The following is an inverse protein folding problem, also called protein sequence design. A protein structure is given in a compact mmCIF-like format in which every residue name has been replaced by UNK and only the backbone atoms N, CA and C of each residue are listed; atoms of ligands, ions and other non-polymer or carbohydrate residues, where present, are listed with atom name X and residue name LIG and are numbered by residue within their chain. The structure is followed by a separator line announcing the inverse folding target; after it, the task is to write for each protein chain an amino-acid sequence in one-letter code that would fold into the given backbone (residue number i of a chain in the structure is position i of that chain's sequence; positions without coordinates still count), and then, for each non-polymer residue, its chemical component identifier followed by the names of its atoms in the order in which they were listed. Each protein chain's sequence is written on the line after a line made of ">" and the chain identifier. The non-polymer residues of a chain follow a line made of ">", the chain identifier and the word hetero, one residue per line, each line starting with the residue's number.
data_IF_240772841960
#
_entry.id   IF_240772841960
#
_cell.length_a   1.000
_cell.length_b   1.000
_cell.length_c   1.000
_cell.angle_alpha   90.00
_cell.angle_beta   90.00
_cell.angle_gamma   90.00
#
_symmetry.space_group_name_H-M   'P 1'
#
loop_
_entity.id
_entity.type
_entity.pdbx_description
1 polymer ?
#
# COMPACT_ATOMS: atom_id res chain seq x y z
N UNK A 1 -53.89 22.95 -7.60
CA UNK A 1 -52.75 22.31 -7.94
C UNK A 1 -51.62 22.24 -7.56
N UNK A 2 -51.61 21.01 -6.64
CA UNK A 2 -50.52 20.95 -5.88
C UNK A 2 -49.34 20.75 -6.59
N UNK A 3 -47.74 21.66 -5.81
CA UNK A 3 -46.56 22.04 -6.92
C UNK A 3 -46.13 21.15 -6.24
N UNK A 4 -45.82 19.98 -7.20
CA UNK A 4 -44.86 18.52 -7.19
C UNK A 4 -43.69 19.35 -7.84
N UNK A 5 -43.23 19.68 -6.27
CA UNK A 5 -41.72 20.00 -6.54
C UNK A 5 -41.02 18.89 -6.76
N UNK A 6 -40.29 18.69 -8.14
CA UNK A 6 -39.05 18.01 -8.87
C UNK A 6 -38.12 17.73 -7.75
N UNK A 7 -38.10 16.58 -6.87
CA UNK A 7 -36.97 16.15 -6.60
C UNK A 7 -35.81 16.73 -7.24
N UNK A 8 -34.69 17.16 -6.50
CA UNK A 8 -33.43 17.90 -7.14
C UNK A 8 -32.86 16.84 -7.47
N UNK A 9 -32.45 16.52 -8.46
CA UNK A 9 -32.12 15.12 -9.09
C UNK A 9 -30.38 15.05 -8.52
N UNK A 10 -31.07 14.67 -7.24
CA UNK A 10 -29.42 13.82 -6.38
C UNK A 10 -28.61 13.09 -6.77
N UNK A 11 -28.84 12.50 -7.66
CA UNK A 11 -28.40 11.61 -8.02
C UNK A 11 -26.88 11.72 -9.06
N UNK A 12 -27.39 12.79 -10.26
CA UNK A 12 -26.96 13.53 -10.83
C UNK A 12 -25.82 14.60 -10.37
N UNK A 13 -26.26 15.35 -9.29
CA UNK A 13 -25.83 16.24 -8.42
C UNK A 13 -24.68 15.59 -7.33
N UNK A 14 -24.63 14.16 -6.88
CA UNK A 14 -24.00 13.55 -6.30
C UNK A 14 -22.59 12.68 -7.44
N UNK A 15 -23.07 12.24 -8.02
CA UNK A 15 -22.48 12.07 -9.21
C UNK A 15 -21.01 13.28 -9.97
N UNK A 16 -22.07 14.51 -10.08
CA UNK A 16 -21.06 15.58 -10.64
C UNK A 16 -19.90 15.97 -9.30
N UNK A 17 -20.31 15.83 -8.16
CA UNK A 17 -19.92 16.24 -7.13
C UNK A 17 -18.28 15.17 -6.87
N UNK A 18 -18.71 13.83 -7.29
CA UNK A 18 -17.94 13.00 -7.20
C UNK A 18 -16.39 12.94 -8.10
N UNK A 19 -16.89 13.12 -9.27
CA UNK A 19 -16.68 13.43 -10.79
C UNK A 19 -15.60 14.69 -9.89
N UNK A 20 -16.12 15.88 -9.89
CA UNK A 20 -15.14 17.00 -9.92
C UNK A 20 -14.09 16.92 -8.66
N UNK A 21 -14.30 16.17 -7.23
CA UNK A 21 -13.15 15.65 -5.92
C UNK A 21 -12.67 14.37 -6.74
N UNK A 22 -12.89 13.70 -7.62
CA UNK A 22 -12.13 12.59 -8.50
C UNK A 22 -11.14 13.60 -8.92
N UNK A 23 -11.56 14.34 -10.33
CA UNK A 23 -10.92 14.90 -10.78
C UNK A 23 -9.37 15.80 -9.82
N UNK A 24 -9.95 16.45 -9.21
CA UNK A 24 -8.97 17.49 -7.94
C UNK A 24 -8.01 16.68 -7.43
N UNK A 25 -8.76 14.98 -6.98
CA UNK A 25 -7.51 14.20 -6.47
C UNK A 25 -6.58 14.01 -7.27
N UNK A 26 -7.46 13.44 -8.08
CA UNK A 26 -5.73 13.24 -9.21
C UNK A 26 -4.86 14.47 -9.64
N UNK A 27 -5.43 15.91 -10.11
CA UNK A 27 -4.78 16.90 -9.85
C UNK A 27 -3.50 17.12 -9.09
N UNK A 28 -3.67 16.86 -7.60
CA UNK A 28 -2.95 16.95 -6.42
C UNK A 28 -2.00 15.37 -6.56
N UNK A 29 -1.76 14.42 -7.13
CA UNK A 29 -1.58 13.31 -7.11
C UNK A 29 0.36 13.32 -7.65
N UNK A 30 0.86 12.49 -7.38
CA UNK A 30 2.08 12.26 -7.62
C UNK A 30 2.56 10.99 -8.77
N UNK A 31 2.46 10.87 -9.64
CA UNK A 31 2.47 9.35 -10.63
C UNK A 31 1.35 8.59 -10.27
N UNK A 32 0.48 9.55 -9.91
CA UNK A 32 -1.10 8.88 -9.48
C UNK A 32 -0.95 8.38 -7.76
N UNK A 33 0.16 8.38 -6.97
CA UNK A 33 0.20 8.05 -5.45
C UNK A 33 -0.46 9.44 -4.96
N UNK A 34 -0.87 9.07 -3.51
CA UNK A 34 -1.12 9.90 -2.44
C UNK A 34 -0.38 9.87 -1.55
N UNK A 35 -0.69 11.43 -0.41
CA UNK A 35 -0.10 11.41 1.04
C UNK A 35 -1.44 11.34 1.71
N UNK A 36 -1.65 11.68 3.00
CA UNK A 36 -2.68 11.81 4.07
C UNK A 36 -3.23 13.06 4.47
N UNK A 37 -2.58 13.90 3.88
CA UNK A 37 -2.94 15.34 4.47
C UNK A 37 -2.17 16.12 3.54
N UNK A 38 -2.81 17.35 3.03
CA UNK A 38 -2.66 18.72 2.50
C UNK A 38 -3.61 19.71 2.71
N UNK A 39 -2.67 20.92 3.08
CA UNK A 39 -3.47 21.62 3.34
C UNK A 39 -3.86 22.28 1.98
N UNK A 40 -4.48 23.11 2.02
CA UNK A 40 -5.67 23.99 1.51
C UNK A 40 -5.15 24.75 -0.18
N UNK A 41 -4.02 25.39 0.74
CA UNK A 41 -2.93 26.12 -0.63
C UNK A 41 -2.07 24.63 -0.52
N UNK A 42 -2.68 23.52 -1.02
CA UNK A 42 -1.21 22.73 -0.94
C UNK A 42 0.74 22.87 -0.52
N UNK A 43 0.85 23.84 0.07
CA UNK A 43 2.15 24.42 0.43
C UNK A 43 2.51 22.97 1.50
N UNK A 44 1.50 22.81 2.10
CA UNK A 44 2.20 21.68 3.03
C UNK A 44 1.80 20.42 3.00
N UNK A 45 1.92 19.49 2.62
CA UNK A 45 1.56 17.99 2.35
C UNK A 45 2.69 17.34 3.47
N UNK A 46 1.76 15.91 3.64
CA UNK A 46 2.32 15.05 4.65
C UNK A 46 1.67 13.38 5.13
N UNK A 47 2.29 12.96 5.35
CA UNK A 47 1.82 10.65 6.18
C UNK A 47 2.05 11.63 7.57
N UNK A 48 2.28 10.32 8.52
CA UNK A 48 2.87 10.78 9.56
C UNK A 48 4.08 11.77 9.47
N UNK A 49 4.92 12.17 9.07
CA UNK A 49 5.84 13.38 9.63
C UNK A 49 5.70 14.18 7.86
N UNK A 50 6.42 15.22 7.41
CA UNK A 50 6.43 16.22 6.84
C UNK A 50 6.60 15.31 5.58
N UNK A 51 6.01 15.94 4.22
CA UNK A 51 6.34 15.02 3.17
C UNK A 51 6.64 16.02 1.93
N UNK A 52 7.30 15.50 0.71
CA UNK A 52 7.17 16.44 -0.31
C UNK A 52 6.07 16.64 -1.59
N UNK A 53 5.89 17.09 -2.75
CA UNK A 53 5.21 16.78 -3.45
C UNK A 53 5.85 15.53 -4.52
N UNK A 54 6.63 14.99 -4.64
CA UNK A 54 7.95 13.82 -4.77
C UNK A 54 7.22 12.66 -4.17
N UNK A 55 6.56 12.30 -3.14
CA UNK A 55 6.61 11.44 -1.77
C UNK A 55 5.00 10.69 -2.04
N UNK A 56 5.06 10.17 -2.26
CA UNK A 56 3.39 9.13 -1.87
C UNK A 56 3.90 8.58 -0.32
N UNK A 57 2.49 8.34 0.06
CA UNK A 57 2.40 7.35 1.02
C UNK A 57 1.75 6.30 1.13
N UNK A 58 2.10 4.82 1.63
CA UNK A 58 1.68 3.36 1.25
C UNK A 58 0.81 3.24 2.59
N UNK A 59 1.31 3.52 4.12
CA UNK A 59 0.54 2.92 4.93
C UNK A 59 -0.75 3.96 4.83
N UNK A 60 -2.10 3.32 4.98
CA UNK A 60 -3.32 3.88 5.55
C UNK A 60 -3.57 5.05 6.29
N UNK A 61 -4.33 5.91 5.50
CA UNK A 61 -5.01 6.48 4.92
C UNK A 61 -4.03 7.12 3.37
N UNK A 62 -3.21 6.49 3.11
CA UNK A 62 -2.24 6.77 1.16
C UNK A 62 -2.89 6.12 0.48
N UNK A 63 -1.62 6.12 -0.52
CA UNK A 63 -2.06 5.77 -1.75
C UNK A 63 -2.74 5.01 -2.00
N UNK A 64 -2.94 3.14 -0.79
CA UNK A 64 -3.77 2.39 -1.36
C UNK A 64 -5.13 2.34 -1.03
N UNK A 65 -5.69 3.24 -0.11
CA UNK A 65 -6.67 3.96 0.51
C UNK A 65 -7.52 4.65 -0.75
N UNK A 66 -7.04 6.04 -1.16
CA UNK A 66 -7.53 6.38 -2.55
C UNK A 66 -7.33 5.55 -3.52
N UNK A 67 -6.87 5.14 -3.96
CA UNK A 67 -6.72 3.42 -5.13
C UNK A 67 -7.80 3.01 -4.95
N UNK A 68 -8.35 2.45 -3.90
CA UNK A 68 -9.46 1.89 -3.34
C UNK A 68 -11.06 2.87 -3.66
N UNK A 69 -10.92 4.10 -2.80
CA UNK A 69 -11.82 4.63 -2.79
C UNK A 69 -12.24 5.00 -4.88
N UNK A 70 -11.29 5.25 -5.36
CA UNK A 70 -11.87 5.03 -6.87
C UNK A 70 -12.40 4.07 -7.68
N UNK A 71 -11.43 2.83 -6.88
CA UNK A 71 -12.20 1.66 -7.49
C UNK A 71 -13.61 1.31 -7.15
N UNK A 72 -13.91 1.27 -6.09
CA UNK A 72 -15.28 1.34 -5.25
C UNK A 72 -16.25 2.00 -6.09
N UNK A 73 -16.04 3.56 -6.43
CA UNK A 73 -16.49 4.24 -7.07
C UNK A 73 -17.18 4.35 -8.80
N UNK A 74 -16.12 3.47 -8.96
CA UNK A 74 -16.16 3.25 -10.01
C UNK A 74 -16.59 1.76 -10.61
N UNK A 75 -16.82 0.92 -9.64
CA UNK A 75 -17.84 -0.50 -9.77
C UNK A 75 -18.87 -0.35 -9.39
N UNK A 76 -19.17 0.70 -8.88
CA UNK A 76 -20.93 1.05 -8.35
C UNK A 76 -21.32 2.36 -9.55
N UNK A 77 -20.54 2.78 -10.48
CA UNK A 77 -20.75 3.82 -11.44
C UNK A 77 -20.59 3.59 -12.96
N UNK A 78 -19.54 2.42 -13.38
CA UNK A 78 -18.97 2.15 -14.72
C UNK A 78 -18.33 3.16 -14.84
N UNK A 79 -18.03 4.07 -13.76
CA UNK A 79 -17.52 5.38 -15.05
C UNK A 79 -16.09 5.33 -15.06
N UNK A 80 -15.48 4.99 -16.56
CA UNK A 80 -14.21 4.65 -16.51
C UNK A 80 -12.81 5.26 -16.37
N UNK A 81 -13.08 7.10 -16.18
CA UNK A 81 -12.21 8.21 -14.88
C UNK A 81 -11.91 7.72 -14.21
N UNK A 82 -12.65 7.16 -13.70
CA UNK A 82 -12.73 6.71 -12.03
C UNK A 82 -11.90 5.10 -12.03
N UNK A 83 -11.70 4.23 -12.59
CA UNK A 83 -11.16 3.22 -13.05
C UNK A 83 -9.65 3.68 -13.53
N UNK A 84 -9.50 4.72 -14.47
CA UNK A 84 -7.90 5.34 -14.79
C UNK A 84 -7.34 5.70 -13.21
N UNK A 85 -8.17 6.21 -13.02
CA UNK A 85 -7.72 6.99 -11.40
C UNK A 85 -6.88 5.85 -10.42
N UNK A 86 -7.78 4.52 -10.44
CA UNK A 86 -7.86 3.30 -9.09
C UNK A 86 -5.98 3.06 -10.19
N UNK A 87 -6.07 2.70 -11.13
CA UNK A 87 -5.10 2.29 -12.07
C UNK A 87 -3.59 3.09 -12.16
N UNK A 88 -4.00 4.29 -11.71
CA UNK A 88 -2.54 5.90 -11.18
C UNK A 88 -2.19 5.35 -10.00
N UNK A 89 -2.49 5.15 -9.04
CA UNK A 89 -2.59 4.40 -8.03
C UNK A 89 -2.02 3.45 -7.73
N UNK A 90 -2.35 1.81 -8.92
CA UNK A 90 -1.94 0.90 -8.89
C UNK A 90 -0.35 0.76 -9.36
N UNK A 91 -0.33 1.93 -10.45
CA UNK A 91 0.89 2.04 -11.05
C UNK A 91 1.65 2.72 -9.92
N UNK A 92 1.76 3.28 -9.34
CA UNK A 92 2.44 4.04 -8.54
C UNK A 92 3.05 2.91 -7.24
N UNK A 93 2.07 2.43 -7.28
CA UNK A 93 2.48 1.53 -5.99
C UNK A 93 3.36 0.16 -7.03
N UNK A 94 2.81 -0.21 -7.88
CA UNK A 94 3.55 -1.16 -8.59
C UNK A 94 5.09 -0.58 -8.85
N UNK A 95 5.48 0.86 -9.40
CA UNK A 95 6.82 1.34 -9.63
C UNK A 95 7.65 1.52 -8.18
N UNK A 96 7.00 1.43 -7.35
CA UNK A 96 7.71 1.60 -5.45
C UNK A 96 7.70 0.57 -4.62
N UNK A 97 7.20 -0.75 -4.95
CA UNK A 97 7.34 -2.00 -4.21
C UNK A 97 8.84 -2.64 -4.16
N UNK A 98 9.24 -2.94 -3.34
CA UNK A 98 10.58 -3.25 -2.75
C UNK A 98 10.69 -4.43 -3.31
N UNK A 99 12.00 -4.47 -3.52
CA UNK A 99 12.82 -6.66 -4.25
C UNK A 99 12.19 -7.40 -2.49
N UNK A 100 11.72 -6.66 -1.33
CA UNK A 100 11.28 -7.64 -0.60
C UNK A 100 10.56 -8.12 -0.70
N UNK A 101 9.52 -7.44 -1.29
CA UNK A 101 7.88 -8.18 -1.85
C UNK A 101 6.98 -6.60 -1.60
N UNK A 102 7.31 -5.93 -0.19
CA UNK A 102 6.11 -5.36 0.05
C UNK A 102 6.58 -3.49 -0.15
N UNK A 103 6.00 -3.08 0.48
CA UNK A 103 6.81 -1.86 0.62
C UNK A 103 7.31 -1.22 1.51
N UNK A 104 7.94 0.14 1.73
CA UNK A 104 8.12 1.09 2.89
C UNK A 104 6.98 1.73 3.01
N UNK A 105 7.10 2.83 4.13
CA UNK A 105 5.95 3.39 4.88
C UNK A 105 5.43 4.47 3.45
N UNK A 106 6.56 4.96 2.89
CA UNK A 106 6.78 6.06 1.84
C UNK A 106 7.50 5.69 0.69
N UNK A 107 7.64 6.34 -0.58
CA UNK A 107 8.34 6.68 -1.52
C UNK A 107 8.39 7.68 -2.38
N UNK A 108 9.62 8.27 -2.39
CA UNK A 108 9.73 9.60 -3.10
C UNK A 108 9.94 9.67 -4.94
N UNK A 109 9.49 9.94 -5.30
CA UNK A 109 9.85 9.86 -6.99
C UNK A 109 10.92 10.57 -7.40
N UNK A 110 11.69 11.71 -6.72
CA UNK A 110 12.26 12.73 -6.64
C UNK A 110 13.75 11.69 -6.39
N UNK A 111 13.52 10.64 -5.53
CA UNK A 111 14.90 10.19 -4.90
C UNK A 111 14.61 8.56 -5.17
N UNK A 112 14.24 8.20 -6.25
CA UNK A 112 14.17 6.40 -6.27
C UNK A 112 15.15 5.66 -5.93
N UNK A 113 16.52 5.91 -5.96
CA UNK A 113 17.59 5.79 -5.86
C UNK A 113 17.43 5.11 -4.64
N UNK A 114 17.34 5.65 -3.84
CA UNK A 114 16.90 5.29 -2.21
C UNK A 114 16.06 4.30 -1.75
N UNK A 115 15.53 3.36 -2.54
CA UNK A 115 14.67 2.36 -2.61
C UNK A 115 15.17 1.03 -3.45
N UNK A 116 15.51 -0.06 -3.21
CA UNK A 116 15.69 -1.19 -4.18
C UNK A 116 14.35 -2.03 -4.68
N UNK A 117 13.94 -1.12 -5.68
CA UNK A 117 12.57 -1.22 -6.10
C UNK A 117 12.58 -2.48 -6.73
N UNK A 118 11.73 -3.24 -7.31
CA UNK A 118 11.57 -4.70 -8.04
C UNK A 118 11.78 -4.66 -9.25
N UNK A 119 11.06 -3.18 -9.66
CA UNK A 119 11.59 -2.95 -11.45
C UNK A 119 12.90 -2.45 -11.69
N UNK A 120 13.59 -2.48 -10.30
CA UNK A 120 15.07 -2.54 -10.90
C UNK A 120 15.62 -3.18 -10.66
N UNK A 121 15.59 -4.21 -10.74
CA UNK A 121 15.70 -5.72 -10.28
C UNK A 121 15.51 -6.55 -11.41
N UNK A 122 14.53 -6.82 -12.28
CA UNK A 122 13.79 -7.63 -13.02
C UNK A 122 14.83 -8.21 -14.21
N UNK A 123 15.94 -7.56 -14.38
CA UNK A 123 16.66 -8.23 -15.54
C UNK A 123 18.32 -8.16 -14.43
N UNK A 124 18.79 -7.72 -14.02
CA UNK A 124 19.94 -8.16 -12.86
C UNK A 124 19.82 -6.96 -11.32
N UNK A 125 21.02 -7.32 -10.70
CA UNK A 125 20.80 -6.26 -9.22
C UNK A 125 21.77 -4.99 -9.92
N UNK A 126 21.33 -4.02 -9.25
CA UNK A 126 22.13 -2.74 -9.02
C UNK A 126 23.42 -3.17 -8.27
N UNK A 127 24.44 -2.17 -9.03
CA UNK A 127 25.71 -2.38 -7.89
C UNK A 127 25.69 -1.66 -6.32
N UNK A 128 24.60 -0.92 -6.72
CA UNK A 128 24.61 -0.05 -4.92
C UNK A 128 23.44 -0.86 -4.60
N UNK A 129 22.88 -1.83 -4.85
CA UNK A 129 21.80 -2.55 -4.26
C UNK A 129 22.07 -2.56 -2.41
N UNK A 130 22.97 -2.79 -1.76
CA UNK A 130 23.35 -3.30 -0.55
C UNK A 130 22.96 -1.72 0.07
N UNK A 131 23.07 -0.52 -0.29
CA UNK A 131 22.82 0.73 0.02
C UNK A 131 21.50 1.21 0.08
N UNK A 132 20.70 0.40 -1.24
CA UNK A 132 19.20 0.75 -0.94
C UNK A 132 18.20 0.23 -0.08
N UNK A 133 17.26 0.89 0.56
CA UNK A 133 16.32 0.46 1.43
C UNK A 133 15.44 -0.76 0.77
N UNK A 134 15.25 -2.13 1.62
CA UNK A 134 14.77 -2.87 0.88
C UNK A 134 13.78 -3.43 2.33
N UNK A 135 13.79 -3.22 3.28
CA UNK A 135 12.85 -3.40 4.50
C UNK A 135 11.32 -3.23 3.90
N UNK A 136 10.31 -4.25 3.98
CA UNK A 136 8.85 -4.72 3.48
C UNK A 136 8.38 -4.16 5.04
N UNK A 137 7.12 -3.53 5.11
CA UNK A 137 6.77 -3.19 6.05
C UNK A 137 5.15 -3.38 6.23
N UNK A 138 5.10 -4.50 7.15
CA UNK A 138 3.89 -4.98 7.40
C UNK A 138 3.06 -4.56 8.57
N UNK A 139 3.31 -4.00 9.52
CA UNK A 139 3.34 -2.49 10.61
C UNK A 139 2.34 -1.50 10.02
N UNK A 140 1.14 -1.22 10.71
CA UNK A 140 -0.17 -0.08 10.37
C UNK A 140 -0.85 -0.96 9.06
N UNK A 141 -0.81 -2.35 8.81
CA UNK A 141 -1.34 -2.42 7.86
C UNK A 141 -1.34 -1.72 6.79
N UNK A 142 0.57 -1.96 6.34
CA UNK A 142 1.04 -0.70 4.98
C UNK A 142 1.10 -1.66 4.06
N UNK A 143 1.93 -2.96 3.85
CA UNK A 143 2.03 -3.61 2.63
C UNK A 143 0.99 -4.57 2.37
N UNK A 144 0.08 -4.59 3.43
CA UNK A 144 -1.05 -5.68 3.34
C UNK A 144 -2.42 -4.81 2.82
N UNK A 145 -2.60 -3.70 2.83
CA UNK A 145 -3.63 -2.42 2.25
C UNK A 145 -2.98 -2.40 0.55
N UNK A 146 -1.68 -2.24 0.58
CA UNK A 146 -1.52 -2.32 -0.97
C UNK A 146 -1.47 -3.79 -1.84
N UNK A 147 -1.41 -4.74 -0.97
CA UNK A 147 -1.66 -6.04 -1.76
C UNK A 147 -3.33 -6.46 -1.79
N UNK A 148 -4.27 -5.54 -0.57
CA UNK A 148 -5.42 -5.94 -0.88
C UNK A 148 -5.98 -5.18 -1.96
N UNK A 149 -5.42 -3.53 -2.08
CA UNK A 149 -5.99 -2.90 -3.00
C UNK A 149 -5.61 -3.54 -4.37
N UNK A 150 -4.55 -4.09 -5.12
CA UNK A 150 -4.10 -4.72 -5.76
C UNK A 150 -4.26 -5.70 -6.35
N UNK A 151 -4.37 -6.73 -5.42
CA UNK A 151 -5.87 -7.94 -5.70
C UNK A 151 -7.40 -7.69 -6.41
N UNK A 152 -7.77 -6.43 -5.84
CA UNK A 152 -9.37 -5.69 -6.17
C UNK A 152 -8.82 -5.44 -7.46
N UNK A 153 -7.70 -4.68 -7.59
CA UNK A 153 -7.77 -3.53 -9.38
C UNK A 153 -7.53 -4.30 -9.89
N UNK A 154 -6.28 -5.49 -9.96
CA UNK A 154 -5.90 -6.91 -10.61
C UNK A 154 -7.31 -7.47 -11.60
N UNK A 155 -8.56 -7.51 -10.60
CA UNK A 155 -9.79 -8.10 -11.84
C UNK A 155 -10.88 -7.16 -12.77
N UNK A 156 -9.77 -6.30 -12.71
CA UNK A 156 -10.20 -5.21 -13.97
C UNK A 156 -8.94 -4.80 -14.79
N UNK A 157 -7.70 -5.64 -14.91
CA UNK A 157 -6.61 -5.28 -15.52
C UNK A 157 -6.78 -6.76 -16.73
N UNK A 158 -6.83 -6.18 -17.82
CA UNK A 158 -6.58 -7.19 -18.79
C UNK A 158 -5.38 -7.39 -19.57
N UNK A 159 -4.47 -7.00 -18.53
CA UNK A 159 -3.02 -7.52 -19.28
C UNK A 159 -2.47 -6.75 -20.58
N UNK A 160 -3.14 -6.34 -21.10
CA UNK A 160 -2.57 -5.91 -22.41
C UNK A 160 -1.75 -4.60 -22.71
N UNK A 161 -1.92 -3.68 -21.77
CA UNK A 161 -1.09 -2.57 -21.46
C UNK A 161 -0.04 -3.09 -20.26
N UNK A 162 1.22 -1.83 -20.84
CA UNK A 162 2.01 -2.41 -19.94
C UNK A 162 1.82 -1.57 -18.21
N UNK A 163 0.91 -0.82 -18.37
CA UNK A 163 1.04 -0.82 -16.72
C UNK A 163 -0.20 -1.66 -16.45
N UNK A 164 -1.20 -1.85 -16.85
CA UNK A 164 -1.96 -3.66 -16.43
C UNK A 164 -0.71 -4.36 -15.91
N UNK A 165 0.35 -4.83 -16.88
CA UNK A 165 1.11 -5.99 -16.81
C UNK A 165 1.82 -5.82 -15.38
N UNK A 166 2.47 -4.34 -15.38
CA UNK A 166 3.13 -4.42 -14.02
C UNK A 166 2.47 -4.14 -12.76
N UNK A 167 1.46 -3.97 -12.62
CA UNK A 167 0.32 -3.57 -11.86
C UNK A 167 -0.10 -4.87 -11.42
N UNK A 168 -0.12 -6.30 -12.14
CA UNK A 168 -0.50 -7.89 -12.02
C UNK A 168 1.01 -8.13 -11.41
N UNK A 169 2.03 -8.26 -12.23
CA UNK A 169 3.88 -8.78 -11.64
C UNK A 169 3.29 -7.91 -10.16
N UNK A 170 3.18 -6.97 -10.09
CA UNK A 170 3.18 -6.17 -8.50
C UNK A 170 2.44 -7.40 -7.54
N UNK A 171 1.23 -7.66 -7.91
CA UNK A 171 0.07 -8.06 -7.17
C UNK A 171 0.94 -9.46 -6.87
N UNK A 172 1.11 -10.48 -8.03
CA UNK A 172 1.41 -11.52 -7.91
C UNK A 172 2.93 -11.46 -6.69
N UNK A 173 3.66 -10.89 -7.17
CA UNK A 173 5.31 -10.91 -6.17
C UNK A 173 4.71 -10.30 -5.13
N UNK A 174 4.12 -9.30 -4.63
CA UNK A 174 3.41 -9.19 -3.18
C UNK A 174 3.24 -10.58 -2.53
N UNK A 175 1.93 -10.88 -3.15
CA UNK A 175 1.21 -12.27 -2.28
C UNK A 175 2.23 -12.98 -2.15
N UNK A 176 2.62 -13.77 -3.15
CA UNK A 176 3.69 -14.64 -2.88
C UNK A 176 4.70 -14.11 -1.74
N UNK A 177 5.64 -13.16 -1.85
CA UNK A 177 6.42 -12.33 -0.63
C UNK A 177 5.99 -12.10 0.52
N UNK A 178 4.50 -12.07 0.61
CA UNK A 178 3.43 -11.89 2.15
C UNK A 178 3.69 -13.79 2.43
N UNK A 179 3.51 -14.88 1.12
CA UNK A 179 3.15 -15.84 1.66
C UNK A 179 4.94 -16.11 2.35
N UNK A 180 5.67 -16.44 1.46
CA UNK A 180 7.30 -16.55 1.87
C UNK A 180 7.28 -15.94 3.51
N UNK A 181 7.02 -14.82 3.84
CA UNK A 181 7.23 -13.80 4.92
C UNK A 181 6.52 -14.74 6.36
N UNK A 182 5.88 -15.82 5.40
CA UNK A 182 5.26 -16.63 7.36
C UNK A 182 5.99 -16.82 7.72
N UNK A 183 6.06 -16.89 9.36
CA UNK A 183 6.54 -18.05 10.25
C UNK A 183 5.98 -19.02 10.03
N UNK A 184 6.71 -20.11 10.50
CA UNK A 184 6.32 -21.45 10.78
C UNK A 184 5.38 -21.87 11.55
N UNK A 185 5.17 -20.72 12.41
CA UNK A 185 4.19 -20.82 12.94
C UNK A 185 2.66 -20.08 13.50
N UNK A 186 2.78 -19.50 11.85
CA UNK A 186 1.94 -19.38 11.23
C UNK A 186 1.55 -17.23 11.55
N UNK A 187 2.83 -16.88 12.05
CA UNK A 187 2.88 -15.57 12.24
C UNK A 187 3.60 -14.97 11.20
N UNK A 188 3.20 -13.47 11.25
CA UNK A 188 4.42 -12.47 10.90
C UNK A 188 5.26 -11.69 11.20
N UNK A 189 6.18 -10.98 10.71
CA UNK A 189 7.39 -10.16 11.15
C UNK A 189 6.48 -8.91 11.19
N UNK A 190 7.01 -7.75 12.15
CA UNK A 190 6.66 -6.30 11.57
C UNK A 190 7.36 -6.05 10.31
N UNK A 191 8.40 -6.12 10.05
CA UNK A 191 9.20 -6.04 9.02
C UNK A 191 10.50 -7.49 8.26
N UNK A 192 9.77 -7.42 6.76
CA UNK A 192 10.70 -8.44 6.28
C UNK A 192 11.54 -7.76 5.01
N UNK A 193 13.00 -8.62 5.13
CA UNK A 193 13.92 -8.17 4.74
C UNK A 193 13.99 -9.35 3.27
N UNK A 194 13.14 -9.68 2.75
CA UNK A 194 12.67 -10.38 1.83
C UNK A 194 13.44 -12.14 1.73
N UNK A 195 13.78 -12.48 2.88
CA UNK A 195 14.65 -13.51 3.13
C UNK A 195 13.40 -14.82 4.06
N UNK A 196 12.99 -15.99 3.28
CA UNK A 196 12.05 -17.01 3.63
C UNK A 196 12.59 -17.42 5.54
N UNK A 197 11.55 -17.55 6.66
CA UNK A 197 11.89 -17.93 7.88
C UNK A 197 11.78 -19.02 8.03
N UNK A 198 13.32 -20.07 8.21
CA UNK A 198 13.60 -21.57 8.45
C UNK A 198 12.90 -22.01 9.52
N UNK A 199 12.11 -22.64 9.30
CA UNK A 199 11.87 -23.72 10.57
C UNK A 199 12.55 -23.99 11.70
N UNK A 200 14.13 -24.34 11.05
CA UNK A 200 15.14 -24.73 12.64
C UNK A 200 15.22 -23.22 13.07
N UNK A 201 15.61 -21.83 12.42
CA UNK A 201 15.56 -20.78 13.56
C UNK A 201 14.24 -20.38 13.89
N UNK A 202 13.01 -20.89 14.26
CA UNK A 202 11.56 -20.38 14.29
C UNK A 202 11.31 -21.57 14.84
N UNK A 203 11.04 -22.52 15.37
CA UNK A 203 10.66 -23.35 16.10
C UNK A 203 9.35 -23.65 16.23
N UNK A 204 8.10 -24.23 15.96
CA UNK A 204 6.37 -24.71 16.27
C UNK A 204 6.67 -24.64 17.77
N UNK A 205 6.06 -23.84 19.18
CA UNK A 205 6.51 -24.14 19.68
C UNK A 205 5.30 -23.76 20.82
N UNK A 206 4.30 -24.63 21.73
CA UNK A 206 3.65 -24.30 22.63
C UNK A 206 3.79 -22.96 23.23
N UNK A 207 2.84 -21.90 23.18
CA UNK A 207 2.54 -20.76 24.15
C UNK A 207 2.29 -21.52 25.33
N UNK A 208 3.65 -20.49 25.85
CA UNK A 208 3.78 -20.52 27.42
C UNK A 208 4.13 -19.07 28.15
N UNK A 209 3.77 -18.79 29.20
CA UNK A 209 4.38 -17.67 30.19
C UNK A 209 5.64 -18.13 30.73
N UNK A 210 6.65 -17.11 30.68
CA UNK A 210 7.81 -17.90 31.68
C UNK A 210 7.74 -17.29 33.31
N UNK A 211 8.01 -18.42 33.85
CA UNK A 211 7.88 -18.58 35.60
C UNK A 211 8.39 -17.33 35.90
N UNK A 212 9.06 -16.58 35.59
CA UNK A 212 9.68 -14.97 35.86
C UNK A 212 10.01 -14.15 34.19
N UNK A 213 9.64 -12.60 34.98
CA UNK A 213 9.77 -11.58 33.61
C UNK A 213 10.29 -10.81 34.10
N UNK A 214 11.62 -9.88 33.25
CA UNK A 214 11.83 -8.71 33.76
C UNK A 214 11.24 -7.68 33.84
N UNK A 215 11.08 -6.67 34.97
CA UNK A 215 10.06 -5.63 35.26
C UNK A 215 10.88 -4.05 34.51
N UNK A 216 12.47 -4.12 33.92
CA UNK A 216 12.96 -3.18 33.35
C UNK A 216 13.01 -3.33 31.71
N UNK A 217 12.45 -2.48 31.03
CA UNK A 217 12.25 -2.55 29.53
C UNK A 217 13.27 -2.66 28.67
N UNK A 218 13.53 -3.66 27.76
CA UNK A 218 14.90 -4.55 27.80
C UNK A 218 15.20 -3.54 26.08
N UNK A 219 14.55 -2.77 25.69
CA UNK A 219 14.63 -2.35 24.48
C UNK A 219 15.38 -3.23 23.41
N UNK A 220 14.53 -4.29 23.24
CA UNK A 220 15.35 -5.21 22.12
C UNK A 220 14.34 -4.84 21.01
N UNK A 221 14.97 -4.92 19.44
CA UNK A 221 14.75 -4.91 18.27
C UNK A 221 13.55 -6.02 18.06
N UNK A 222 12.22 -5.14 17.89
CA UNK A 222 11.10 -5.94 17.61
C UNK A 222 10.77 -6.71 16.49
N UNK A 223 11.53 -5.43 15.62
CA UNK A 223 10.59 -5.98 14.38
C UNK A 223 10.51 -7.16 13.98
N UNK A 224 11.71 -8.44 13.75
CA UNK A 224 11.34 -9.76 13.34
C UNK A 224 10.17 -10.50 14.91
N UNK A 225 10.10 -9.67 15.64
CA UNK A 225 9.29 -10.97 16.42
C UNK A 225 7.60 -10.93 15.79
N UNK A 226 7.41 -12.40 16.30
CA UNK A 226 6.26 -12.68 16.09
C UNK A 226 4.80 -11.69 15.93
N UNK A 227 4.48 -10.58 14.89
CA UNK A 227 3.53 -9.51 15.73
C UNK A 227 2.31 -10.06 14.80
N UNK A 228 0.74 -10.33 15.81
CA UNK A 228 0.19 -10.24 15.16
C UNK A 228 -0.56 -8.14 15.04
N UNK A 229 -0.23 -8.09 14.04
CA UNK A 229 -0.47 -7.13 13.04
C UNK A 229 -1.70 -6.37 13.82
N UNK A 230 -1.95 -5.01 14.33
CA UNK A 230 -2.84 -4.45 15.43
C UNK A 230 -4.21 -4.97 14.59
N UNK A 231 -4.95 -5.27 15.56
CA UNK A 231 -6.31 -5.36 15.05
C UNK A 231 -6.35 -6.96 14.16
N UNK A 232 -5.47 -7.37 13.53
CA UNK A 232 -5.63 -8.59 12.68
C UNK A 232 -6.26 -9.51 13.35
N UNK A 233 -6.40 -9.79 14.13
CA UNK A 233 -7.61 -11.06 15.22
C UNK A 233 -9.15 -10.24 14.98
N UNK A 234 -9.22 -9.00 14.55
CA UNK A 234 -10.67 -8.56 14.31
C UNK A 234 -11.12 -8.59 13.46
N UNK A 235 -10.66 -8.69 12.26
CA UNK A 235 -11.14 -8.76 10.85
C UNK A 235 -11.13 -10.21 10.34
#
# INVERSE_FOLDING_TARGET
>A
LPFIGRAADTPTAAQTAMLKGAAFMRSISTHGGYLWRYSADLKLVAGEVQATRSTIWIQPPGTPSVGQAFLDAYEKTGLRQLLDHALAAGDALAQSQLESGGWDYRFDFANPQRWLRRVDTINSMPKDASRRRNISTFDDNNSQSAISFLLALGQHCSGHTARERLILAARDYGLRKLLEAQYPNGAWPQRYDGVPKAAKDYPVIQARYPKSWSRVYQKQNYMRHYTFNDNSHRD
#
